data_IF_652203718719
#
_entry.id   IF_652203718719
#
_cell.length_a   1.000
_cell.length_b   1.000
_cell.length_c   1.000
_cell.angle_alpha   90.00
_cell.angle_beta   90.00
_cell.angle_gamma   90.00
#
_symmetry.space_group_name_H-M   'P 1'
#
loop_
_entity.id
_entity.type
_entity.pdbx_description
1 polymer ?
#
# COMPACT_ATOMS: atom_id res chain seq x y z
N UNK A 1 -5.19 -13.51 -8.35
CA UNK A 1 -5.69 -12.59 -7.23
C UNK A 1 -4.84 -11.71 -7.17
N UNK A 2 -5.43 -10.55 -7.20
CA UNK A 2 -4.24 -9.18 -6.76
C UNK A 2 -4.48 -8.74 -5.72
N UNK A 3 -3.28 -8.19 -5.01
CA UNK A 3 -3.24 -8.22 -3.85
C UNK A 3 -3.15 -6.63 -3.78
N UNK A 4 -4.15 -5.95 -2.75
CA UNK A 4 -3.37 -4.74 -1.92
C UNK A 4 -2.48 -4.59 -0.83
N UNK A 5 -1.48 -3.82 -1.35
CA UNK A 5 -0.56 -3.91 -0.64
C UNK A 5 -0.48 -2.73 0.31
N UNK A 6 -0.06 -2.12 1.49
CA UNK A 6 0.00 -1.06 2.29
C UNK A 6 1.63 -1.07 2.64
N UNK A 7 2.44 0.12 2.46
CA UNK A 7 3.78 -0.05 2.53
C UNK A 7 4.02 1.24 4.04
N UNK A 8 4.69 0.50 4.96
CA UNK A 8 5.12 1.40 5.80
C UNK A 8 6.03 1.77 6.05
N UNK A 9 6.73 2.87 6.14
CA UNK A 9 7.99 3.18 6.61
C UNK A 9 8.33 4.75 6.24
N UNK A 10 9.09 5.17 7.23
CA UNK A 10 9.55 6.83 7.59
C UNK A 10 10.60 7.19 6.63
N UNK A 11 11.26 6.17 5.85
CA UNK A 11 12.09 6.30 4.71
C UNK A 11 11.33 6.65 3.30
N UNK A 12 11.12 7.49 2.37
CA UNK A 12 10.76 7.56 1.18
C UNK A 12 11.88 6.07 0.05
N UNK A 13 12.95 6.02 0.67
CA UNK A 13 14.26 5.78 -0.19
C UNK A 13 13.94 3.87 -0.08
N UNK A 14 13.63 3.61 0.52
CA UNK A 14 13.02 2.56 1.58
C UNK A 14 11.75 1.81 0.81
N UNK A 15 10.91 3.00 0.75
CA UNK A 15 9.54 2.61 0.41
C UNK A 15 9.58 2.38 -1.45
N UNK A 16 10.88 3.08 -2.17
CA UNK A 16 10.91 2.94 -3.47
C UNK A 16 11.49 1.65 -3.85
N UNK A 17 11.89 1.49 -3.26
CA UNK A 17 12.79 -0.07 -3.25
C UNK A 17 12.11 -1.26 -3.20
N UNK A 18 11.23 -1.24 -2.11
CA UNK A 18 10.08 -2.59 -1.36
C UNK A 18 9.45 -2.53 -2.64
N UNK A 19 8.59 -1.26 -3.28
CA UNK A 19 8.18 -1.13 -4.42
C UNK A 19 8.86 -1.88 -5.28
N UNK A 20 10.03 -1.33 -5.68
CA UNK A 20 10.54 -1.83 -6.91
C UNK A 20 10.92 -3.53 -7.12
N UNK A 21 10.80 -4.06 -5.48
CA UNK A 21 11.16 -5.49 -5.52
C UNK A 21 10.21 -6.12 -5.80
N UNK A 22 8.83 -5.56 -5.27
CA UNK A 22 7.68 -6.27 -5.46
C UNK A 22 6.83 -6.16 -7.53
N UNK A 23 7.44 -5.28 -7.64
CA UNK A 23 7.10 -4.96 -9.27
C UNK A 23 8.18 -6.52 -9.87
N UNK A 24 9.45 -6.10 -9.41
CA UNK A 24 10.30 -7.45 -10.17
C UNK A 24 9.55 -9.01 -9.85
N UNK A 25 9.18 -8.84 -8.79
CA UNK A 25 9.12 -10.06 -8.51
C UNK A 25 8.05 -10.89 -8.80
N UNK A 26 6.96 -10.31 -9.81
CA UNK A 26 6.12 -10.44 -10.24
C UNK A 26 4.78 -11.02 -9.28
N UNK A 27 4.65 -10.29 -8.46
CA UNK A 27 3.10 -10.44 -7.60
C UNK A 27 2.82 -9.89 -7.97
N UNK A 28 1.19 -10.60 -8.37
CA UNK A 28 -0.34 -9.88 -8.98
C UNK A 28 -0.79 -8.64 -7.64
N UNK A 29 -0.05 -7.16 -8.05
CA UNK A 29 -0.26 -6.57 -6.86
C UNK A 29 -1.49 -5.56 -7.90
N UNK A 30 -2.44 -5.10 -6.81
CA UNK A 30 -3.62 -4.39 -7.46
C UNK A 30 -3.55 -3.06 -7.38
N UNK A 31 -3.72 -2.78 -6.12
CA UNK A 31 -3.50 -1.27 -5.42
C UNK A 31 -1.96 -1.28 -4.39
N UNK A 32 -1.05 -0.25 -4.90
CA UNK A 32 0.27 -0.24 -3.70
C UNK A 32 -0.04 1.46 -3.25
N UNK A 33 -0.32 1.21 -1.68
CA UNK A 33 -0.58 1.97 -1.34
C UNK A 33 0.81 2.68 0.10
N UNK A 34 1.30 3.79 -0.26
CA UNK A 34 1.94 4.50 0.98
C UNK A 34 1.63 4.83 2.07
N UNK A 35 2.44 4.61 3.23
CA UNK A 35 2.72 5.79 4.79
C UNK A 35 3.94 5.93 5.17
N UNK A 36 3.83 7.20 5.81
CA UNK A 36 5.08 7.57 6.29
C UNK A 36 5.33 7.01 7.74
N UNK A 37 4.20 6.67 8.29
CA UNK A 37 4.20 6.04 9.53
C UNK A 37 2.67 5.49 10.10
N UNK A 38 2.64 4.93 10.66
CA UNK A 38 1.55 4.13 11.33
C UNK A 38 -0.17 4.34 11.19
N UNK A 39 0.37 6.02 11.28
CA UNK A 39 -0.74 6.42 11.63
C UNK A 39 -1.69 6.93 10.46
N UNK A 40 -1.15 7.22 9.59
CA UNK A 40 -1.34 7.51 7.99
C UNK A 40 -1.88 6.45 7.17
N UNK A 41 -0.75 5.15 8.02
CA UNK A 41 -1.43 3.88 7.13
C UNK A 41 -2.36 3.32 7.44
N UNK A 42 -2.91 3.36 9.17
CA UNK A 42 -3.72 2.93 9.66
C UNK A 42 -5.58 4.31 8.74
N UNK A 43 -5.08 5.39 9.05
CA UNK A 43 -6.07 5.90 8.25
C UNK A 43 -6.55 5.75 6.59
N UNK A 44 -5.45 5.51 6.01
CA UNK A 44 -5.57 4.57 4.13
C UNK A 44 -6.32 3.37 4.64
N UNK A 45 -5.81 2.53 5.42
CA UNK A 45 -6.80 1.23 6.00
C UNK A 45 -8.28 1.63 6.11
N UNK A 46 -8.22 2.55 6.88
CA UNK A 46 -9.96 2.88 7.33
C UNK A 46 -10.62 3.54 6.24
N UNK A 47 -9.98 4.39 5.17
CA UNK A 47 -10.30 4.76 3.85
C UNK A 47 -10.72 3.90 2.84
N UNK A 48 -9.76 3.03 3.05
CA UNK A 48 -10.23 2.08 1.57
C UNK A 48 -10.75 0.90 2.10
N UNK A 49 -10.99 0.25 3.44
CA UNK A 49 -11.98 -0.32 3.93
C UNK A 49 -13.55 -0.48 4.64
N UNK A 50 -13.64 1.22 4.40
CA UNK A 50 -14.94 1.61 4.15
C UNK A 50 -15.65 1.90 2.81
N UNK A 51 -14.86 1.74 1.50
CA UNK A 51 -15.07 1.82 0.20
C UNK A 51 -16.22 0.65 -0.49
N UNK A 52 -16.92 0.10 0.21
CA UNK A 52 -18.17 -0.57 -0.86
C UNK A 52 -18.76 0.45 -1.12
N UNK A 53 -18.80 1.12 -2.26
CA UNK A 53 -19.38 2.01 -3.08
C UNK A 53 -20.39 1.40 -3.10
N UNK A 54 -21.93 2.80 -2.53
CA UNK A 54 -22.83 2.35 -2.66
C UNK A 54 -22.92 3.87 -3.96
N UNK A 55 -23.29 3.81 -4.68
CA UNK A 55 -24.17 4.56 -5.57
C UNK A 55 -24.27 3.23 -6.65
#
# INVERSE_FOLDING_TARGET
>A
MAYNILIVDDSSIIRAVVIKTLELTGVPVNKIFQAENGKVGLEVLHNNRHRIMLH
#
